data_IF_108719840498
#
_entry.id   IF_108719840498
#
_cell.length_a   1.000
_cell.length_b   1.000
_cell.length_c   1.000
_cell.angle_alpha   90.00
_cell.angle_beta   90.00
_cell.angle_gamma   90.00
#
_symmetry.space_group_name_H-M   'P 1'
#
loop_
_entity.id
_entity.type
_entity.pdbx_description
1 polymer ?
#
# COMPACT_ATOMS: atom_id res chain seq x y z
N UNK A 1 13.38 0.74 -14.01
CA UNK A 1 12.18 1.02 -13.35
C UNK A 1 12.17 1.84 -11.99
N UNK A 2 11.48 2.64 -11.66
CA UNK A 2 11.80 3.72 -10.64
C UNK A 2 10.83 3.27 -9.98
N UNK A 3 11.01 2.93 -8.56
CA UNK A 3 10.46 2.27 -7.36
C UNK A 3 9.54 3.53 -6.88
N UNK A 4 8.12 3.59 -6.73
CA UNK A 4 7.56 4.72 -6.01
C UNK A 4 7.99 5.17 -4.72
N UNK A 5 7.82 6.06 -4.28
CA UNK A 5 8.50 7.10 -3.52
C UNK A 5 7.70 6.15 -2.39
N UNK A 6 8.46 6.98 -0.81
CA UNK A 6 8.22 6.37 -0.23
C UNK A 6 6.74 6.28 0.47
N UNK A 7 6.96 7.61 0.82
CA UNK A 7 5.48 7.91 0.97
C UNK A 7 3.97 7.53 0.43
N UNK A 8 4.24 7.24 -1.04
CA UNK A 8 3.07 6.95 -1.82
C UNK A 8 3.15 5.59 -1.68
N UNK A 9 3.98 4.44 -0.87
CA UNK A 9 3.67 3.28 -0.31
C UNK A 9 3.24 3.07 0.70
N UNK A 10 3.61 4.19 1.73
CA UNK A 10 2.85 4.63 2.98
C UNK A 10 1.92 4.78 2.83
N UNK A 11 1.20 5.43 2.25
CA UNK A 11 -0.04 6.11 2.26
C UNK A 11 -1.59 4.81 1.57
N UNK A 12 -0.74 4.08 0.65
CA UNK A 12 -0.94 3.02 0.04
C UNK A 12 -1.75 1.53 1.28
N UNK A 13 0.31 1.65 1.55
CA UNK A 13 -0.41 0.79 3.05
C UNK A 13 -1.65 1.19 3.69
N UNK A 14 -1.32 2.47 4.41
CA UNK A 14 -2.30 3.34 5.38
C UNK A 14 -3.58 2.80 5.13
N UNK A 15 -4.02 3.05 3.86
CA UNK A 15 -5.36 3.14 2.74
C UNK A 15 -5.76 1.62 3.08
N UNK A 16 -4.91 0.18 2.93
CA UNK A 16 -4.91 -1.22 2.84
C UNK A 16 -5.38 -1.28 4.10
N UNK A 17 -4.85 -0.72 5.12
CA UNK A 17 -4.78 -1.36 6.73
C UNK A 17 -6.23 -0.43 7.05
N UNK A 18 -6.84 0.62 6.27
CA UNK A 18 -8.01 1.02 7.00
C UNK A 18 -9.37 0.09 6.72
N UNK A 19 -8.62 0.07 5.36
CA UNK A 19 -10.45 -1.13 4.62
C UNK A 19 -10.84 -2.29 5.14
N UNK A 20 -9.36 -2.82 6.32
CA UNK A 20 -9.32 -4.43 6.51
C UNK A 20 -9.84 -3.89 7.92
N UNK A 21 -9.69 -2.80 8.63
CA UNK A 21 -10.20 -2.31 9.89
C UNK A 21 -11.26 -1.72 10.03
N UNK A 22 -11.99 -1.45 8.67
CA UNK A 22 -13.22 -0.27 8.66
C UNK A 22 -14.13 -0.78 9.59
N UNK A 23 -14.74 -2.14 9.94
CA UNK A 23 -15.63 -2.39 10.97
C UNK A 23 -15.01 -1.89 12.56
N UNK A 24 -13.98 -2.19 12.42
CA UNK A 24 -13.35 -1.58 14.08
C UNK A 24 -13.43 -0.11 14.58
N UNK A 25 -13.63 0.46 13.25
CA UNK A 25 -13.07 1.87 13.52
C UNK A 25 -14.40 2.73 14.00
N UNK A 26 -14.54 3.83 14.75
CA UNK A 26 -15.46 4.98 14.90
C UNK A 26 -15.66 5.60 14.24
N UNK A 27 -14.68 5.85 12.72
CA UNK A 27 -14.92 6.64 11.71
C UNK A 27 -14.68 5.72 10.39
N UNK A 28 -15.23 5.11 10.13
CA UNK A 28 -15.60 4.38 9.01
C UNK A 28 -15.07 4.44 7.54
N UNK A 29 -14.59 3.63 6.63
CA UNK A 29 -14.02 4.76 5.21
C UNK A 29 -15.30 4.41 4.98
N UNK A 30 -16.22 5.32 3.79
CA UNK A 30 -17.03 4.96 3.45
C UNK A 30 -17.37 5.16 2.05
N UNK A 31 -15.70 6.03 1.55
CA UNK A 31 -15.69 6.33 -0.07
C UNK A 31 -14.19 5.76 0.01
N UNK A 32 -14.15 4.88 -1.29
CA UNK A 32 -12.67 4.50 -2.15
C UNK A 32 -12.61 5.11 -2.90
N UNK A 33 -11.49 5.86 -3.64
CA UNK A 33 -11.41 6.31 -4.91
C UNK A 33 -10.77 6.33 -5.37
N UNK A 34 -10.61 5.06 -6.55
CA UNK A 34 -9.01 4.68 -7.53
C UNK A 34 -9.49 4.78 -8.73
N UNK A 35 -8.07 4.78 -9.77
CA UNK A 35 -7.98 5.13 -10.93
C UNK A 35 -8.85 2.76 -11.29
N UNK A 36 -9.00 3.12 -12.62
CA UNK A 36 -9.34 1.81 -13.31
C UNK A 36 -8.29 1.23 -13.21
N UNK A 37 -6.92 1.10 -13.67
CA UNK A 37 -5.46 0.88 -13.81
C UNK A 37 -5.21 0.58 -12.20
N UNK A 38 -5.36 1.27 -11.64
CA UNK A 38 -5.04 0.94 -9.64
C UNK A 38 -5.45 -0.50 -9.08
N UNK A 39 -7.41 -0.35 -9.90
CA UNK A 39 -7.99 -0.98 -9.34
C UNK A 39 -7.81 -2.58 -9.67
N UNK A 40 -7.17 -2.91 -11.01
CA UNK A 40 -6.50 -3.96 -11.23
C UNK A 40 -5.36 -4.41 -10.57
N UNK A 41 -4.65 -3.62 -9.99
CA UNK A 41 -3.77 -4.27 -9.10
C UNK A 41 -3.42 -5.09 -8.53
N UNK A 42 -2.75 -6.45 -8.59
CA UNK A 42 -2.57 -7.37 -7.60
C UNK A 42 -1.90 -6.95 -5.93
N UNK A 43 -2.51 -7.34 -4.87
CA UNK A 43 -2.17 -6.86 -3.68
C UNK A 43 -1.38 -7.83 -2.70
N UNK A 44 -0.41 -7.76 -1.98
CA UNK A 44 0.00 -8.25 -0.81
C UNK A 44 -1.32 -9.19 -0.20
N UNK A 45 -1.05 -10.07 0.54
CA UNK A 45 -2.33 -10.77 1.17
C UNK A 45 -2.74 -9.65 2.57
N UNK A 46 -4.00 -9.82 2.58
CA UNK A 46 -4.44 -9.29 3.89
C UNK A 46 -3.55 -9.37 5.11
N UNK A 47 -3.78 -10.79 5.10
CA UNK A 47 -2.98 -11.60 6.27
C UNK A 47 -1.32 -10.45 6.69
N UNK A 48 -1.38 -10.29 5.61
CA UNK A 48 0.28 -9.79 5.54
C UNK A 48 0.50 -8.06 6.28
N UNK A 49 -0.53 -7.73 6.06
CA UNK A 49 -1.00 -6.55 6.31
C UNK A 49 -1.49 -6.67 7.31
N UNK A 50 -2.30 -7.35 7.68
CA UNK A 50 -2.83 -7.53 9.33
C UNK A 50 -1.66 -7.90 10.27
N UNK A 51 -0.95 -8.71 10.04
CA UNK A 51 -0.26 -9.37 10.84
C UNK A 51 1.20 -8.59 11.24
N UNK A 52 1.44 -7.49 10.58
CA UNK A 52 2.58 -6.56 10.53
C UNK A 52 2.59 -5.48 10.83
N UNK A 53 1.41 -5.30 11.18
CA UNK A 53 0.91 -3.85 11.97
C UNK A 53 0.78 -4.34 13.12
N UNK A 54 1.66 -3.14 14.13
CA UNK A 54 1.77 -3.31 15.21
C UNK A 54 1.42 -1.55 15.98
N UNK A 55 1.15 -2.03 17.14
CA UNK A 55 1.06 -0.41 18.24
C UNK A 55 2.08 -0.87 19.06
N UNK A 56 2.43 0.42 19.06
CA UNK A 56 3.49 0.46 20.69
C UNK A 56 2.74 1.80 21.64
N UNK A 57 2.34 0.94 22.61
CA UNK A 57 1.85 2.35 23.52
C UNK A 57 2.75 2.40 24.99
N UNK A 58 2.87 3.62 25.12
CA UNK A 58 3.57 3.97 27.01
C UNK A 58 3.44 3.08 27.66
N UNK A 59 3.82 2.37 28.16
CA UNK A 59 4.23 1.48 29.71
C UNK A 59 4.66 0.13 28.88
N UNK A 60 4.16 -0.67 27.65
CA UNK A 60 4.97 -1.39 26.76
C UNK A 60 6.32 -1.85 27.10
N UNK A 61 6.43 -3.15 27.66
CA UNK A 61 7.43 -3.81 27.66
C UNK A 61 7.95 -4.55 26.79
N UNK A 62 9.42 -3.94 25.74
CA UNK A 62 10.08 -4.18 24.78
C UNK A 62 11.71 -4.29 24.97
N UNK A 63 12.25 -5.44 24.57
CA UNK A 63 13.22 -5.02 24.18
C UNK A 63 13.57 -3.87 23.60
N UNK A 64 14.22 -3.05 23.39
CA UNK A 64 15.20 -2.64 22.27
C UNK A 64 15.73 -3.06 21.16
N UNK A 65 16.59 -4.15 21.70
CA UNK A 65 17.47 -4.98 20.69
C UNK A 65 16.74 -5.59 20.02
N UNK A 66 15.78 -6.09 20.62
CA UNK A 66 14.64 -7.19 19.42
C UNK A 66 13.89 -6.41 18.90
N UNK A 67 13.22 -5.09 19.04
CA UNK A 67 12.61 -3.82 18.24
C UNK A 67 13.50 -3.90 17.27
N UNK A 68 14.48 -3.35 17.43
CA UNK A 68 15.66 -3.23 15.99
C UNK A 68 15.56 -3.78 15.40
N UNK A 69 15.97 -5.64 15.79
CA UNK A 69 16.14 -6.56 14.94
C UNK A 69 14.27 -6.86 14.32
N UNK A 70 13.09 -6.37 14.56
CA UNK A 70 12.22 -6.55 14.08
C UNK A 70 11.88 -5.41 13.13
N UNK A 71 11.93 -4.13 13.64
CA UNK A 71 12.54 -3.02 12.49
C UNK A 71 12.75 -3.45 10.96
N UNK A 72 14.15 -3.83 11.27
CA UNK A 72 14.72 -4.53 10.41
C UNK A 72 14.06 -5.67 9.15
N UNK A 73 13.56 -6.54 10.19
CA UNK A 73 12.76 -7.61 9.24
C UNK A 73 11.59 -7.24 8.83
N UNK A 74 11.44 -5.87 9.32
CA UNK A 74 9.51 -5.37 8.63
C UNK A 74 10.34 -4.23 7.50
N UNK A 75 12.04 -4.27 7.04
CA UNK A 75 12.20 -3.79 5.78
C UNK A 75 12.07 -2.45 6.15
N UNK A 76 12.57 -1.88 7.45
CA UNK A 76 13.00 -0.43 8.14
C UNK A 76 14.45 -0.35 8.03
N UNK A 77 14.57 0.90 7.20
CA UNK A 77 16.43 1.34 7.25
C UNK A 77 16.97 1.76 8.94
N UNK A 78 18.22 1.20 8.96
CA UNK A 78 18.45 1.95 10.31
C UNK A 78 19.69 3.11 9.54
N UNK A 79 19.31 4.24 9.66
CA UNK A 79 19.82 5.62 9.33
C UNK A 79 20.18 6.47 10.89
N UNK A 80 21.14 7.60 10.39
CA UNK A 80 21.42 8.76 11.20
C UNK A 80 21.47 9.92 10.59
N UNK A 81 21.10 11.06 10.49
CA UNK A 81 19.28 11.33 11.29
C UNK A 81 18.20 10.59 10.59
N UNK A 82 17.10 10.37 11.25
CA UNK A 82 15.56 9.93 10.93
C UNK A 82 14.62 11.21 10.27
N UNK A 83 14.99 11.37 8.85
CA UNK A 83 14.11 12.56 8.26
C UNK A 83 12.97 12.04 7.07
N UNK A 84 13.04 10.76 6.57
CA UNK A 84 11.87 10.27 5.75
C UNK A 84 10.64 8.72 6.40
N UNK A 85 9.99 8.95 6.01
CA UNK A 85 9.17 7.19 6.44
C UNK A 85 10.16 5.74 5.94
N UNK A 86 9.47 5.05 6.74
CA UNK A 86 10.85 3.23 6.60
C UNK A 86 12.50 3.93 7.01
N UNK A 87 12.08 4.38 8.23
CA UNK A 87 13.39 4.92 8.79
C UNK A 87 13.77 4.84 10.29
N UNK A 88 14.92 4.30 10.56
CA UNK A 88 14.96 4.46 11.99
C UNK A 88 16.31 4.72 12.66
N UNK A 89 16.66 5.14 13.72
CA UNK A 89 17.43 5.02 14.45
C UNK A 89 17.88 4.96 16.12
N UNK A 90 18.42 4.49 16.41
CA UNK A 90 19.01 4.19 17.67
C UNK A 90 20.29 4.59 18.50
N UNK A 91 19.92 5.17 19.42
CA UNK A 91 20.79 5.70 20.42
C UNK A 91 20.73 5.52 22.12
N UNK A 92 21.39 4.85 22.73
CA UNK A 92 21.53 4.65 24.06
C UNK A 92 19.62 3.84 24.10
N UNK A 93 19.03 4.37 25.36
CA UNK A 93 17.73 4.26 25.61
C UNK A 93 16.58 5.01 24.67
N UNK A 94 17.19 5.74 23.33
CA UNK A 94 16.32 5.97 22.79
C UNK A 94 16.01 5.66 21.41
N UNK A 95 14.89 5.62 20.57
CA UNK A 95 15.14 4.77 19.36
C UNK A 95 13.67 5.69 18.43
N UNK A 96 14.49 6.55 17.35
CA UNK A 96 14.05 7.27 16.32
C UNK A 96 12.93 6.65 15.85
N UNK A 97 12.13 6.44 14.91
CA UNK A 97 11.64 5.96 14.33
C UNK A 97 9.85 6.76 13.38
N UNK A 98 10.07 6.88 11.66
CA UNK A 98 9.35 7.88 11.03
C UNK A 98 8.34 6.41 10.47
N UNK A 99 7.41 6.14 11.25
CA UNK A 99 6.45 5.02 10.48
C UNK A 99 6.05 5.40 9.01
N UNK A 100 5.27 4.06 8.36
CA UNK A 100 4.91 4.40 6.64
C UNK A 100 3.61 5.07 6.98
N UNK A 101 3.41 5.77 6.23
CA UNK A 101 1.86 6.24 6.35
C UNK A 101 1.93 7.26 7.52
N UNK A 102 2.76 8.05 8.28
CA UNK A 102 3.01 8.62 9.59
C UNK A 102 3.39 10.00 9.02
N UNK A 103 2.56 10.63 9.13
CA UNK A 103 2.75 12.47 8.74
C UNK A 103 4.09 13.27 9.56
N UNK A 104 4.69 12.29 10.60
CA UNK A 104 5.64 12.56 11.34
C UNK A 104 6.25 11.88 12.37
N UNK A 105 7.71 11.62 12.31
CA UNK A 105 8.40 10.69 13.20
C UNK A 105 8.29 10.60 14.86
N UNK A 106 8.45 9.61 15.19
CA UNK A 106 8.25 9.62 16.55
C UNK A 106 9.88 9.30 17.51
N UNK A 107 9.84 9.56 18.65
CA UNK A 107 11.05 9.61 19.46
C UNK A 107 10.68 8.53 20.75
N UNK A 108 10.81 7.48 20.63
CA UNK A 108 10.23 6.00 21.49
C UNK A 108 11.67 6.03 22.77
N UNK A 109 11.60 6.52 24.07
CA UNK A 109 12.18 7.18 25.15
C UNK A 109 12.18 5.36 25.90
N UNK A 110 13.20 4.87 26.18
CA UNK A 110 12.84 3.28 26.88
C UNK A 110 14.00 3.63 28.37
N UNK A 111 13.30 3.40 29.81
CA UNK A 111 13.84 2.71 30.14
C UNK A 111 13.97 1.53 30.65
N UNK A 112 14.79 1.00 30.65
CA UNK A 112 15.75 -0.32 30.48
C UNK A 112 14.76 -1.38 29.41
N UNK A 113 13.80 -2.03 29.55
CA UNK A 113 12.45 -2.96 28.39
C UNK A 113 11.20 -1.48 28.88
N UNK A 114 11.34 -0.77 29.30
CA UNK A 114 9.82 -0.05 29.17
C UNK A 114 9.76 1.09 28.37
N UNK A 115 8.86 1.18 27.78
CA UNK A 115 8.42 2.61 27.10
C UNK A 115 8.07 3.30 27.83
N UNK A 116 8.56 4.10 28.08
CA UNK A 116 8.45 5.73 29.05
C UNK A 116 7.45 6.69 28.34
N UNK A 117 8.17 7.00 27.86
CA UNK A 117 7.30 8.04 26.79
C UNK A 117 7.79 7.85 25.21
N UNK A 118 6.41 8.38 24.62
CA UNK A 118 6.63 8.38 23.05
C UNK A 118 6.21 9.68 22.24
N UNK A 119 7.43 10.35 21.62
CA UNK A 119 7.17 11.94 21.58
C UNK A 119 7.08 12.09 20.14
N UNK A 120 6.13 12.81 19.59
CA UNK A 120 6.67 13.07 18.21
C UNK A 120 7.98 14.18 17.83
N UNK A 121 8.61 14.20 16.61
CA UNK A 121 9.62 15.24 16.62
C UNK A 121 9.74 16.00 15.10
N UNK A 122 10.36 17.00 15.01
CA UNK A 122 10.12 17.33 13.61
C UNK A 122 11.62 16.95 13.19
N UNK A 123 11.51 16.60 11.59
CA UNK A 123 12.17 15.83 11.33
C UNK A 123 13.61 16.83 10.68
N UNK A 124 13.39 18.19 10.12
CA UNK A 124 14.15 19.09 9.80
C UNK A 124 15.13 19.55 11.17
N UNK A 125 15.02 19.62 12.15
CA UNK A 125 15.34 20.35 13.61
C UNK A 125 15.63 19.06 14.31
N UNK A 126 15.02 17.90 14.77
CA UNK A 126 15.22 17.09 15.35
C UNK A 126 14.60 17.02 16.89
N UNK A 127 13.73 17.69 16.95
CA UNK A 127 13.34 18.82 18.35
C UNK A 127 11.74 17.71 18.50
N UNK A 128 12.02 17.16 19.53
CA UNK A 128 10.65 16.93 19.99
C UNK A 128 9.39 18.06 20.04
N UNK A 129 8.24 17.88 19.79
CA UNK A 129 6.92 18.68 19.79
C UNK A 129 6.09 18.57 20.77
N UNK A 130 5.35 17.29 20.50
CA UNK A 130 4.02 16.74 21.69
C UNK A 130 4.37 15.10 21.86
N UNK A 131 3.60 14.70 23.16
CA UNK A 131 3.77 13.67 23.09
C UNK A 131 2.75 12.84 23.36
N UNK A 132 2.46 11.84 22.71
CA UNK A 132 1.41 10.76 22.46
C UNK A 132 1.80 9.37 23.48
N UNK A 133 0.39 8.98 23.36
CA UNK A 133 0.52 7.81 24.18
C UNK A 133 0.81 6.64 23.68
N UNK A 134 -0.02 6.21 21.96
CA UNK A 134 0.61 5.31 21.35
C UNK A 134 0.68 6.04 19.82
N UNK A 135 1.36 4.86 19.21
CA UNK A 135 1.96 4.69 17.28
C UNK A 135 1.50 3.57 17.44
N UNK A 136 0.93 3.91 15.72
CA UNK A 136 0.88 2.12 14.63
C UNK A 136 2.24 2.34 14.14
N UNK A 137 2.38 0.99 13.66
CA UNK A 137 4.28 0.66 12.76
C UNK A 137 3.06 -0.23 12.01
N UNK A 138 3.08 0.59 10.50
CA UNK A 138 2.83 -0.42 9.64
C UNK A 138 4.32 -1.27 8.81
N UNK A 139 4.60 -2.04 8.24
CA UNK A 139 5.26 -2.47 7.31
C UNK A 139 5.80 -1.41 6.69
N UNK A 140 7.38 -1.30 6.18
CA UNK A 140 8.23 -0.63 4.95
C UNK A 140 7.90 -0.58 3.85
N UNK A 141 7.44 -2.55 3.47
CA UNK A 141 6.94 -2.40 2.32
C UNK A 141 5.98 -3.31 1.86
N UNK A 142 5.41 -3.37 0.84
CA UNK A 142 4.15 -4.46 0.86
C UNK A 142 4.45 -5.49 0.57
N UNK A 143 6.05 -6.18 0.65
CA UNK A 143 6.04 -7.59 0.88
C UNK A 143 7.15 -7.76 1.99
N UNK A 144 7.47 -9.08 2.61
CA UNK A 144 8.49 -9.36 4.01
C UNK A 144 9.94 -9.48 3.29
N UNK A 145 10.10 -8.66 4.10
CA UNK A 145 12.19 -9.27 3.88
C UNK A 145 12.78 -9.99 4.80
N UNK A 146 12.07 -10.33 5.60
CA UNK A 146 12.64 -11.66 6.67
C UNK A 146 12.98 -13.00 5.89
N UNK A 147 13.85 -13.49 6.49
CA UNK A 147 15.09 -14.86 5.86
C UNK A 147 14.23 -15.96 5.45
N UNK A 148 12.72 -16.36 6.10
CA UNK A 148 11.91 -17.36 5.12
C UNK A 148 11.48 -16.74 4.17
N UNK A 149 10.55 -15.48 3.90
CA UNK A 149 10.43 -14.73 3.28
C UNK A 149 11.24 -14.26 1.68
N UNK A 150 12.66 -14.24 1.93
CA UNK A 150 13.79 -14.40 0.66
C UNK A 150 13.90 -15.36 0.11
N UNK A 151 14.23 -16.39 0.89
CA UNK A 151 14.05 -18.09 0.98
C UNK A 151 13.11 -18.15 -0.23
N UNK A 152 11.97 -17.98 0.11
CA UNK A 152 10.46 -18.38 -0.61
C UNK A 152 10.83 -17.50 -2.10
N UNK A 153 11.33 -16.08 -2.18
CA UNK A 153 11.07 -15.53 -3.51
C UNK A 153 12.53 -16.67 -4.33
N UNK A 154 13.58 -16.32 -3.73
CA UNK A 154 14.64 -17.16 -4.29
C UNK A 154 14.38 -18.47 -5.02
N UNK A 155 13.03 -19.27 -4.37
CA UNK A 155 12.54 -20.45 -4.80
C UNK A 155 11.88 -20.20 -5.78
N UNK A 156 11.17 -19.20 -6.27
CA UNK A 156 10.05 -19.07 -7.01
C UNK A 156 10.38 -18.48 -8.19
N UNK A 157 11.49 -17.45 -7.84
CA UNK A 157 12.64 -17.09 -9.13
C UNK A 157 13.05 -17.80 -10.08
N UNK A 158 13.87 -18.57 -9.23
CA UNK A 158 14.12 -20.12 -10.13
C UNK A 158 13.18 -21.03 -11.12
N UNK A 159 12.05 -20.94 -10.19
CA UNK A 159 10.90 -21.84 -10.84
C UNK A 159 10.37 -20.92 -12.09
N UNK A 160 10.79 -19.51 -12.24
CA UNK A 160 9.90 -18.50 -13.02
C UNK A 160 10.77 -17.95 -13.76
N UNK A 161 11.77 -18.16 -14.22
CA UNK A 161 13.00 -17.52 -14.84
C UNK A 161 14.00 -18.64 -15.24
N UNK A 162 14.26 -18.52 -15.89
CA UNK A 162 15.25 -19.15 -16.64
C UNK A 162 16.48 -18.71 -16.76
N UNK A 163 17.94 -19.38 -16.52
CA UNK A 163 18.97 -19.02 -16.35
C UNK A 163 19.62 -18.97 -15.36
N UNK A 164 20.74 -18.34 -15.19
CA UNK A 164 21.52 -18.67 -14.03
C UNK A 164 21.44 -16.79 -12.64
N UNK A 165 20.43 -16.87 -11.69
CA UNK A 165 19.66 -16.37 -11.39
C UNK A 165 20.85 -15.63 -10.46
N UNK A 166 21.89 -16.13 -10.43
CA UNK A 166 23.61 -15.74 -9.53
C UNK A 166 24.18 -13.88 -10.48
N UNK A 167 23.42 -14.02 -11.77
CA UNK A 167 23.91 -12.59 -12.91
C UNK A 167 22.71 -11.52 -12.96
N UNK A 168 22.00 -11.65 -11.56
CA UNK A 168 21.04 -11.13 -11.75
C UNK A 168 21.23 -9.95 -10.71
N UNK A 169 21.90 -8.83 -10.42
CA UNK A 169 21.53 -8.08 -9.08
C UNK A 169 20.57 -7.92 -8.17
N UNK A 170 18.97 -7.71 -8.84
CA UNK A 170 18.12 -8.31 -8.05
C UNK A 170 17.82 -9.37 -7.31
N UNK A 171 18.14 -9.97 -7.84
CA UNK A 171 18.18 -11.23 -7.01
C UNK A 171 19.41 -11.52 -5.96
N UNK A 172 20.18 -10.91 -6.18
CA UNK A 172 21.67 -10.85 -5.20
C UNK A 172 21.13 -10.52 -4.13
N UNK A 173 20.27 -8.81 -4.31
CA UNK A 173 19.94 -7.72 -2.97
C UNK A 173 18.73 -8.40 -2.20
N UNK A 174 17.87 -9.26 -2.97
CA UNK A 174 17.13 -9.68 -2.15
C UNK A 174 17.72 -10.89 -1.33
N UNK A 175 18.52 -11.88 -2.36
CA UNK A 175 18.99 -12.40 -1.04
C UNK A 175 19.90 -12.52 0.01
N UNK A 176 20.39 -11.11 -0.33
CA UNK A 176 21.54 -10.30 0.70
C UNK A 176 20.16 -9.60 1.62
N UNK A 177 18.81 -9.32 1.51
CA UNK A 177 18.22 -8.89 2.02
C UNK A 177 18.48 -7.46 1.90
N UNK A 178 18.39 -6.68 0.79
CA UNK A 178 18.61 -5.44 0.26
C UNK A 178 16.87 -5.54 -0.61
N UNK A 179 16.53 -4.54 0.16
CA UNK A 179 15.03 -4.10 -0.69
C UNK A 179 15.33 -3.23 -1.85
N UNK A 180 15.50 -3.92 -3.09
CA UNK A 180 16.54 -3.08 -4.34
C UNK A 180 15.38 -2.34 -5.05
N UNK A 181 15.64 -1.19 -6.04
CA UNK A 181 14.48 -0.34 -6.71
C UNK A 181 14.03 -1.44 -7.63
N UNK A 182 12.53 -1.33 -7.65
CA UNK A 182 11.56 -2.25 -8.51
C UNK A 182 11.45 -3.58 -8.53
N UNK A 183 11.83 -3.71 -7.14
CA UNK A 183 11.60 -5.15 -6.72
C UNK A 183 10.06 -5.01 -6.72
N UNK A 184 9.37 -4.06 -5.95
CA UNK A 184 7.75 -4.56 -6.01
C UNK A 184 7.10 -4.65 -7.51
N UNK A 185 7.86 -4.94 -8.69
CA UNK A 185 7.19 -5.57 -9.87
C UNK A 185 7.37 -7.37 -9.87
N UNK A 186 7.84 -7.54 -8.79
CA UNK A 186 7.99 -9.24 -8.78
C UNK A 186 7.14 -9.47 -7.30
N UNK A 187 6.18 -8.75 -6.52
CA UNK A 187 5.30 -9.00 -5.64
C UNK A 187 5.07 -10.27 -5.55
N UNK A 188 4.42 -10.89 -6.88
CA UNK A 188 3.79 -12.38 -6.13
C UNK A 188 4.59 -13.44 -5.85
N UNK A 189 6.08 -13.21 -6.38
CA UNK A 189 7.10 -14.24 -5.91
C UNK A 189 7.54 -14.13 -4.23
N UNK A 190 6.92 -13.16 -3.67
CA UNK A 190 6.96 -13.13 -1.99
C UNK A 190 6.04 -14.07 -1.22
N UNK A 191 4.71 -13.98 -2.08
CA UNK A 191 3.62 -14.93 -1.77
C UNK A 191 3.27 -16.20 -2.38
N UNK A 192 2.38 -17.24 -1.75
CA UNK A 192 2.21 -18.01 -2.80
C UNK A 192 0.53 -17.77 -3.00
N UNK A 193 0.16 -16.83 -2.78
CA UNK A 193 -1.22 -16.26 -3.90
C UNK A 193 -1.53 -14.68 -3.25
N UNK A 194 -1.60 -13.79 -4.00
CA UNK A 194 -1.84 -12.44 -4.05
C UNK A 194 -2.95 -12.38 -4.30
N UNK A 195 -3.81 -11.24 -3.35
CA UNK A 195 -4.94 -10.65 -3.38
C UNK A 195 -5.27 -9.77 -3.84
N UNK A 196 -6.19 -9.21 -4.30
CA UNK A 196 -7.00 -7.83 -4.98
C UNK A 196 -8.10 -6.66 -4.40
N UNK A 197 -7.98 -5.85 -4.81
CA UNK A 197 -8.94 -4.79 -3.74
C UNK A 197 -10.14 -5.45 -3.54
N UNK A 198 -10.77 -6.28 -4.21
CA UNK A 198 -11.70 -6.71 -4.51
C UNK A 198 -12.01 -7.70 -2.79
N UNK A 199 -11.00 -8.36 -2.29
CA UNK A 199 -10.53 -9.02 -1.12
C UNK A 199 -10.49 -7.77 0.00
N UNK A 200 -10.23 -6.44 -0.22
CA UNK A 200 -10.32 -5.87 0.84
C UNK A 200 -11.06 -5.16 1.01
N UNK A 201 -12.08 -4.68 -0.22
CA UNK A 201 -13.57 -3.61 0.20
C UNK A 201 -14.98 -4.50 0.71
N UNK A 202 -14.38 -5.85 0.73
CA UNK A 202 -15.82 -6.63 1.50
C UNK A 202 -16.97 -6.35 0.83
N UNK A 203 -18.09 -7.95 1.23
CA UNK A 203 -19.07 -8.23 0.02
C UNK A 203 -20.16 -6.74 0.38
N UNK A 204 -20.14 -5.98 1.65
CA UNK A 204 -21.32 -5.13 1.73
C UNK A 204 -20.39 -3.31 0.77
N UNK A 205 -19.99 -3.20 0.28
CA UNK A 205 -19.48 -2.66 -0.82
C UNK A 205 -20.49 -2.40 -2.05
N UNK A 206 -20.48 -0.81 -2.49
CA UNK A 206 -21.13 -0.75 -4.00
C UNK A 206 -20.08 -0.05 -4.52
N UNK A 207 -19.88 -0.10 -5.85
CA UNK A 207 -19.06 0.13 -7.36
C UNK A 207 -19.91 0.76 -7.97
N UNK A 208 -18.69 1.65 -8.12
CA UNK A 208 -19.61 3.00 -8.87
C UNK A 208 -18.32 2.95 -10.12
N UNK A 209 -19.02 2.58 -11.55
CA UNK A 209 -17.71 3.01 -12.42
C UNK A 209 -18.17 4.45 -12.81
N UNK A 210 -17.17 5.26 -13.15
CA UNK A 210 -17.35 6.33 -13.34
C UNK A 210 -16.85 6.35 -15.18
N UNK A 211 -16.82 6.95 -15.97
CA UNK A 211 -16.52 6.46 -17.63
C UNK A 211 -16.67 5.28 -18.08
N UNK A 212 -15.66 4.87 -18.84
CA UNK A 212 -15.94 3.95 -19.91
C UNK A 212 -14.13 3.21 -19.06
N UNK A 213 -14.97 2.49 -18.14
CA UNK A 213 -13.99 1.26 -17.43
C UNK A 213 -12.67 0.52 -17.97
N UNK A 214 -13.76 -0.50 -19.02
CA UNK A 214 -13.42 -1.39 -20.00
C UNK A 214 -12.09 -1.23 -20.89
N UNK A 215 -12.81 -0.18 -21.51
CA UNK A 215 -11.94 0.43 -22.31
C UNK A 215 -10.47 0.70 -21.98
N UNK A 216 -10.41 1.31 -20.32
CA UNK A 216 -9.89 1.86 -19.69
C UNK A 216 -8.28 1.01 -19.25
N UNK A 217 -9.09 -0.28 -19.08
CA UNK A 217 -8.60 -1.57 -18.04
C UNK A 217 -7.72 -2.04 -19.62
N UNK A 218 -8.44 -2.19 -20.59
CA UNK A 218 -8.30 -3.14 -22.51
C UNK A 218 -6.63 -1.79 -22.42
N UNK A 219 -6.75 -0.39 -22.53
CA UNK A 219 -5.90 0.12 -22.85
C UNK A 219 -4.87 0.16 -21.65
N UNK A 220 -4.62 -0.11 -20.47
CA UNK A 220 -3.93 -0.39 -19.79
C UNK A 220 -3.11 -1.84 -19.83
N UNK A 221 -3.51 -2.48 -20.29
CA UNK A 221 -2.95 -3.82 -20.70
C UNK A 221 -2.43 -3.88 -21.79
N UNK A 222 -2.71 -3.56 -22.99
CA UNK A 222 -2.46 -3.04 -24.37
C UNK A 222 -1.03 -2.37 -24.07
N UNK A 223 -1.09 -0.60 -23.23
CA UNK A 223 0.12 -0.33 -22.86
C UNK A 223 1.25 -1.42 -22.46
N UNK A 224 0.73 -2.07 -21.05
CA UNK A 224 1.64 -2.55 -20.27
C UNK A 224 2.32 -3.89 -21.34
N UNK A 225 1.76 -4.38 -21.95
CA UNK A 225 2.15 -5.45 -22.86
C UNK A 225 3.34 -5.11 -23.84
N UNK A 226 3.43 -3.99 -24.43
CA UNK A 226 4.02 -3.04 -25.31
C UNK A 226 5.16 -2.38 -24.36
N UNK A 227 5.44 -2.25 -22.66
CA UNK A 227 6.40 -2.15 -22.21
C UNK A 227 7.00 -3.37 -21.85
N UNK A 228 6.72 -4.26 -21.60
CA UNK A 228 6.85 -5.68 -21.23
C UNK A 228 7.68 -6.11 -22.33
N UNK A 229 6.97 -5.89 -23.44
CA UNK A 229 7.97 -6.55 -24.60
C UNK A 229 8.91 -5.55 -25.17
N UNK A 230 8.88 -4.26 -24.67
CA UNK A 230 10.32 -3.19 -24.90
C UNK A 230 11.33 -3.81 -23.70
N UNK A 231 10.81 -4.09 -22.56
CA UNK A 231 12.22 -4.30 -21.76
C UNK A 231 12.33 -5.83 -21.86
N UNK A 232 11.62 -6.73 -22.09
CA UNK A 232 12.38 -8.12 -22.47
C UNK A 232 13.43 -8.03 -23.16
N UNK A 233 13.46 -6.89 -24.13
CA UNK A 233 14.84 -6.89 -25.33
C UNK A 233 16.33 -6.64 -24.52
N UNK A 234 15.99 -6.02 -22.87
CA UNK A 234 17.23 -5.53 -22.26
C UNK A 234 17.82 -6.55 -21.51
N UNK A 235 17.69 -8.27 -21.61
CA UNK A 235 18.37 -9.16 -21.16
C UNK A 235 18.79 -9.20 -19.41
N UNK A 236 18.99 -8.04 -18.70
CA UNK A 236 19.76 -7.53 -17.71
C UNK A 236 18.65 -7.64 -16.48
N UNK A 237 17.25 -7.50 -16.52
CA UNK A 237 16.14 -7.83 -15.56
C UNK A 237 15.07 -8.80 -16.54
N UNK A 238 15.20 -10.02 -15.96
CA UNK A 238 14.04 -10.73 -16.24
C UNK A 238 12.33 -10.29 -15.95
N UNK A 239 11.60 -9.96 -16.72
CA UNK A 239 10.52 -9.16 -16.52
C UNK A 239 9.18 -10.35 -16.06
N UNK A 240 8.35 -10.46 -14.84
CA UNK A 240 7.45 -11.30 -14.45
C UNK A 240 6.12 -11.27 -15.53
N UNK A 241 5.63 -12.01 -15.95
CA UNK A 241 4.25 -11.81 -17.14
C UNK A 241 3.27 -11.14 -16.43
N UNK A 242 3.27 -9.43 -16.92
CA UNK A 242 2.33 -8.73 -15.85
C UNK A 242 0.87 -9.50 -15.97
N UNK A 243 0.58 -10.21 -16.18
CA UNK A 243 -0.94 -11.26 -15.68
C UNK A 243 -0.78 -11.64 -14.82
N UNK A 244 0.70 -11.96 -13.83
CA UNK A 244 0.54 -11.79 -12.76
C UNK A 244 0.66 -10.53 -11.64
N UNK A 245 0.79 -9.31 -12.44
CA UNK A 245 0.90 -8.35 -11.53
C UNK A 245 -0.87 -7.30 -11.48
N UNK A 246 -1.30 -7.68 -12.74
CA UNK A 246 -3.17 -7.12 -13.07
C UNK A 246 -4.23 -8.16 -13.31
N UNK A 247 -5.29 -7.68 -12.59
CA UNK A 247 -6.59 -8.49 -13.12
C UNK A 247 -6.38 -8.16 -14.91
N UNK A 248 -6.65 -8.75 -15.66
CA UNK A 248 -7.09 -8.91 -17.07
C UNK A 248 -9.12 -8.18 -17.09
N UNK A 249 -9.54 -7.69 -17.80
CA UNK A 249 -11.06 -6.69 -18.07
C UNK A 249 -11.62 -7.95 -17.50
N UNK A 250 -11.55 -9.30 -18.46
CA UNK A 250 -12.85 -10.52 -17.93
C UNK A 250 -12.62 -10.71 -16.53
N UNK A 251 -11.43 -10.55 -15.75
CA UNK A 251 -11.34 -10.94 -14.34
C UNK A 251 -11.70 -10.11 -13.65
N UNK A 252 -11.29 -8.78 -13.80
CA UNK A 252 -12.09 -7.74 -13.15
C UNK A 252 -13.33 -7.56 -13.16
N UNK A 253 -14.25 -7.62 -14.26
CA UNK A 253 -16.02 -7.83 -14.39
C UNK A 253 -16.14 -8.53 -13.89
N UNK A 254 -15.56 -10.28 -13.71
CA UNK A 254 -16.27 -11.28 -12.85
C UNK A 254 -16.28 -11.05 -11.47
N UNK A 255 -14.70 -10.79 -10.85
CA UNK A 255 -14.84 -9.56 -9.69
C UNK A 255 -16.38 -9.31 -9.39
N UNK A 256 -16.00 -7.96 -9.97
CA UNK A 256 -17.02 -6.82 -9.97
C UNK A 256 -18.59 -7.04 -10.14
N UNK A 257 -18.71 -8.29 -10.55
CA UNK A 257 -20.09 -9.16 -10.72
C UNK A 257 -20.72 -9.05 -9.41
N UNK A 258 -19.67 -9.72 -8.36
CA UNK A 258 -20.05 -9.86 -7.07
C UNK A 258 -20.95 -8.35 -6.32
N UNK A 259 -20.64 -7.50 -6.67
CA UNK A 259 -21.08 -6.24 -5.73
C UNK A 259 -22.37 -5.52 -6.98
N UNK A 260 -23.06 -5.05 -5.68
CA UNK A 260 -23.76 -3.63 -6.76
C UNK A 260 -23.02 -2.69 -7.04
N UNK A 261 -23.64 -2.51 -8.48
CA UNK A 261 -22.61 -1.79 -9.59
C UNK A 261 -24.15 -0.67 -10.57
N UNK A 262 -23.24 0.39 -10.21
CA UNK A 262 -23.98 1.55 -11.18
C UNK A 262 -22.67 2.15 -11.60
N UNK A 263 -22.90 2.18 -13.04
CA UNK A 263 -22.40 3.33 -14.05
C UNK A 263 -22.78 4.09 -14.61
N UNK A 264 -21.39 4.81 -14.17
CA UNK A 264 -22.32 6.57 -14.80
C UNK A 264 -21.20 7.04 -15.82
N UNK A 265 -21.78 7.35 -17.52
CA UNK A 265 -20.96 7.51 -18.61
C UNK A 265 -22.30 8.60 -18.85
N UNK A 266 -21.01 8.89 -20.13
CA UNK A 266 -21.07 10.52 -20.75
C UNK A 266 -22.32 10.10 -21.99
N UNK A 267 -22.65 8.80 -22.26
CA UNK A 267 -23.92 8.51 -23.03
C UNK A 267 -25.22 9.18 -22.74
N UNK A 268 -25.85 9.50 -23.33
CA UNK A 268 -27.46 10.29 -22.68
C UNK A 268 -28.50 8.69 -23.06
N UNK A 269 -27.73 8.47 -21.56
CA UNK A 269 -28.89 7.26 -21.23
C UNK A 269 -30.39 7.96 -20.64
N UNK A 270 -31.15 6.93 -20.30
CA UNK A 270 -32.79 8.23 -19.95
C UNK A 270 -32.50 7.33 -18.59
N UNK A 271 -31.88 7.78 -17.92
CA UNK A 271 -31.16 7.87 -16.37
C UNK A 271 -31.60 9.42 -15.79
N UNK A 272 -31.84 9.18 -14.56
CA UNK A 272 -32.15 10.45 -13.55
C UNK A 272 -31.19 11.01 -13.76
N UNK A 273 -31.23 12.87 -14.13
CA UNK A 273 -29.57 13.28 -13.75
C UNK A 273 -29.14 13.28 -11.86
N UNK A 274 -27.92 12.46 -12.18
CA UNK A 274 -27.00 12.42 -10.69
C UNK A 274 -26.56 13.44 -10.91
N UNK A 275 -26.16 14.54 -9.31
CA UNK A 275 -25.15 15.67 -8.98
C UNK A 275 -23.80 15.49 -9.54
N UNK A 276 -23.60 16.46 -10.03
CA UNK A 276 -22.16 16.20 -10.34
C UNK A 276 -20.82 16.30 -9.63
N UNK A 277 -20.45 14.88 -10.11
CA UNK A 277 -19.13 15.01 -8.71
C UNK A 277 -18.27 15.56 -9.45
N UNK A 278 -17.89 15.68 -10.72
CA UNK A 278 -16.70 16.54 -11.03
C UNK A 278 -15.84 17.21 -10.28
N UNK A 279 -14.71 16.91 -10.39
CA UNK A 279 -13.57 17.90 -9.81
C UNK A 279 -13.04 19.07 -10.32
N UNK A 280 -13.75 20.29 -10.23
CA UNK A 280 -14.12 21.48 -10.58
C UNK A 280 -12.12 22.01 -9.62
N UNK A 281 -11.08 22.01 -10.35
CA UNK A 281 -9.69 22.63 -10.08
C UNK A 281 -9.70 23.56 -10.01
N UNK A 282 -10.95 24.54 -10.79
CA UNK A 282 -10.75 26.23 -10.79
C UNK A 282 -11.63 26.46 -9.55
N UNK A 283 -12.59 26.15 -8.54
CA UNK A 283 -13.04 26.42 -7.55
C UNK A 283 -12.31 26.16 -6.03
N UNK A 284 -12.60 26.91 -5.63
CA UNK A 284 -12.32 27.08 -3.69
C UNK A 284 -12.36 25.85 -3.16
N UNK A 285 -13.07 25.07 -3.51
CA UNK A 285 -12.75 23.98 -3.15
C UNK A 285 -13.22 22.90 -4.15
N UNK A 286 -12.59 22.00 -4.90
CA UNK A 286 -12.62 21.40 -6.08
C UNK A 286 -13.43 20.05 -5.86
N UNK A 287 -13.68 19.26 -4.75
CA UNK A 287 -14.47 18.50 -4.17
C UNK A 287 -15.93 18.43 -3.45
N UNK A 288 -16.10 19.88 -3.89
CA UNK A 288 -17.69 20.62 -3.24
C UNK A 288 -18.65 19.41 -3.84
N UNK A 289 -18.69 19.06 -4.87
CA UNK A 289 -19.90 18.33 -5.80
C UNK A 289 -19.74 16.78 -5.18
N UNK A 290 -18.64 16.34 -4.85
CA UNK A 290 -18.08 15.22 -4.45
C UNK A 290 -18.79 14.66 -2.66
N UNK A 291 -18.21 16.29 -1.79
CA UNK A 291 -18.80 16.49 -0.50
C UNK A 291 -20.54 15.74 -0.61
N UNK A 292 -20.99 16.71 -1.31
CA UNK A 292 -22.29 16.89 -1.25
C UNK A 292 -23.10 15.58 -1.42
N UNK A 293 -22.34 14.67 -2.42
CA UNK A 293 -23.06 13.36 -2.52
C UNK A 293 -22.66 12.57 -1.72
N UNK A 294 -21.34 12.70 -1.32
CA UNK A 294 -20.88 11.82 0.30
C UNK A 294 -22.36 12.16 1.40
N UNK A 295 -22.09 13.37 1.72
CA UNK A 295 -23.48 13.60 2.70
C UNK A 295 -24.90 13.06 1.70
N UNK A 296 -25.21 13.19 1.44
CA UNK A 296 -26.63 12.32 0.82
C UNK A 296 -26.41 11.12 0.88
N UNK A 297 -25.19 10.71 0.74
CA UNK A 297 -25.51 8.76 0.77
C UNK A 297 -25.24 8.68 2.31
N UNK A 298 -24.35 9.44 3.18
CA UNK A 298 -24.40 8.70 4.51
C UNK A 298 -25.28 9.02 5.40
N UNK A 299 -26.22 10.17 5.01
CA UNK A 299 -27.31 10.08 5.49
C UNK A 299 -28.66 8.41 5.29
N UNK A 300 -27.81 7.83 4.38
CA UNK A 300 -28.58 6.26 4.28
C UNK A 300 -27.61 5.44 4.44
N UNK A 301 -26.70 5.48 5.43
CA UNK A 301 -26.15 4.44 5.40
C UNK A 301 -25.28 3.34 4.48
N UNK A 302 -25.14 4.28 3.13
CA UNK A 302 -24.98 3.55 2.31
C UNK A 302 -23.33 3.86 1.92
N UNK A 303 -22.15 3.03 1.68
CA UNK A 303 -20.85 2.39 1.14
C UNK A 303 -20.72 3.03 -0.17
N UNK A 304 -20.06 4.09 -0.71
CA UNK A 304 -19.47 4.36 -1.82
C UNK A 304 -18.26 3.79 -2.46
N UNK A 305 -17.79 3.31 -3.33
CA UNK A 305 -16.65 2.76 -3.99
C UNK A 305 -17.11 3.18 -5.57
N UNK A 306 -15.63 4.30 -5.48
CA UNK A 306 -15.86 5.30 -7.18
C UNK A 306 -14.59 4.86 -7.65
N UNK A 307 -14.27 4.30 -8.90
CA UNK A 307 -13.62 3.44 -9.46
C UNK A 307 -13.38 4.49 -11.49
#
# INVERSE_FOLDING_TARGET
VLSPHADLVGERLQTLYLLLNRQKRQDPVDVLIVSASTATQRLAPRNYIGSTTFFFRKGDRIDPTDLRAELVARGYEHVSPVVAPGKFASRGGLLDLFPMGAAKPYRLDFFDDELDEIRVFDPDNQRSVEKVDEIRLLPAHEFPMGKEARSAFCSRWRETFEGDPSKVTLYKDIENGIAAPGVENYLPLFFDETETLFDYIGSDASLILLGDVNSAIEHFDKETEQRAKFLRADGERPILDFKRLYLSAPQFFELAGNYARLSLTDKETATPNFPSVAIERRKDDPLEGLKAYKDLCSARSRKLLVM
#
